data_IF_821451767281
#
_entry.id   IF_821451767281
#
_cell.length_a   1.000
_cell.length_b   1.000
_cell.length_c   1.000
_cell.angle_alpha   90.00
_cell.angle_beta   90.00
_cell.angle_gamma   90.00
#
_symmetry.space_group_name_H-M   'P 1'
#
loop_
_entity.id
_entity.type
_entity.pdbx_description
1 polymer ?
#
# COMPACT_ATOMS: atom_id res chain seq x y z
N UNK A 1 28.67 7.50 -18.62
CA UNK A 1 27.41 7.96 -17.73
C UNK A 1 27.01 6.38 -17.92
N UNK A 2 26.93 5.84 -16.42
CA UNK A 2 26.14 4.08 -17.11
C UNK A 2 25.45 3.81 -16.84
N UNK A 3 24.77 3.04 -17.44
CA UNK A 3 23.10 2.47 -17.36
C UNK A 3 22.87 2.11 -16.41
N UNK A 4 23.71 1.70 -15.27
CA UNK A 4 23.28 0.81 -13.92
C UNK A 4 22.84 2.24 -12.94
N UNK A 5 23.07 3.44 -13.08
CA UNK A 5 22.52 4.53 -12.29
C UNK A 5 20.78 4.56 -12.61
N UNK A 6 20.61 4.09 -13.34
CA UNK A 6 19.13 4.37 -14.12
C UNK A 6 18.64 3.03 -14.22
N UNK A 7 18.79 2.18 -13.55
CA UNK A 7 18.04 1.09 -13.23
C UNK A 7 17.29 0.49 -12.52
N UNK A 8 17.71 1.75 -11.38
CA UNK A 8 16.06 1.66 -10.17
C UNK A 8 14.98 2.04 -11.50
N UNK A 9 15.24 3.31 -11.41
CA UNK A 9 13.98 3.88 -12.05
C UNK A 9 13.54 3.56 -13.69
N UNK A 10 14.01 2.53 -14.32
CA UNK A 10 13.77 1.36 -15.16
C UNK A 10 12.85 0.46 -14.52
N UNK A 11 13.42 0.27 -13.70
CA UNK A 11 13.00 -1.19 -13.17
C UNK A 11 11.53 -0.93 -12.42
N UNK A 12 11.41 0.64 -11.70
CA UNK A 12 10.18 0.75 -11.06
C UNK A 12 9.09 1.21 -11.97
N UNK A 13 9.33 1.68 -13.20
CA UNK A 13 8.30 2.19 -14.47
C UNK A 13 8.18 1.25 -14.94
N UNK A 14 8.68 0.05 -15.58
CA UNK A 14 8.27 -1.33 -16.30
C UNK A 14 7.51 -2.13 -15.10
N UNK A 15 7.87 -2.28 -14.14
CA UNK A 15 6.91 -2.68 -12.70
C UNK A 15 5.58 -1.95 -12.68
N UNK A 16 5.58 -0.88 -12.57
CA UNK A 16 4.44 0.03 -12.68
C UNK A 16 3.61 -0.20 -13.83
N UNK A 17 4.42 0.08 -15.35
CA UNK A 17 3.08 0.10 -16.13
C UNK A 17 2.47 -1.62 -16.30
N UNK A 18 2.97 -2.74 -15.85
CA UNK A 18 2.68 -4.17 -15.51
C UNK A 18 1.12 -4.31 -14.25
N UNK A 19 2.22 -3.83 -13.55
CA UNK A 19 1.14 -3.85 -12.41
C UNK A 19 -0.02 -2.72 -12.72
N UNK A 20 -0.33 -1.51 -13.33
CA UNK A 20 -1.19 -1.16 -14.14
C UNK A 20 -1.94 -1.66 -14.93
N UNK A 21 -1.43 -2.21 -15.90
CA UNK A 21 -2.04 -2.91 -17.03
C UNK A 21 -2.80 -4.35 -16.65
N UNK A 22 -2.43 -5.09 -15.75
CA UNK A 22 -2.82 -6.08 -14.93
C UNK A 22 -4.11 -5.83 -14.30
N UNK A 23 -4.24 -4.81 -13.19
CA UNK A 23 -4.91 -3.72 -12.25
C UNK A 23 -6.31 -3.37 -13.22
N UNK A 24 -5.80 -3.17 -14.58
CA UNK A 24 -7.09 -2.73 -15.68
C UNK A 24 -7.72 -3.95 -16.19
N UNK A 25 -7.32 -4.73 -16.55
CA UNK A 25 -8.14 -5.92 -17.03
C UNK A 25 -8.30 -6.94 -15.66
N UNK A 26 -8.19 -6.83 -14.55
CA UNK A 26 -9.00 -7.66 -13.62
C UNK A 26 -9.61 -6.79 -12.63
N UNK A 27 -9.31 -5.88 -12.79
CA UNK A 27 -10.45 -4.89 -12.15
C UNK A 27 -10.70 -5.02 -11.06
N UNK A 28 -9.04 -4.93 -10.25
CA UNK A 28 -9.12 -5.54 -9.01
C UNK A 28 -9.81 -4.22 -8.19
N UNK A 29 -10.11 -4.47 -7.00
CA UNK A 29 -10.90 -3.73 -5.74
C UNK A 29 -10.90 -4.96 -4.53
N UNK A 30 -9.84 -4.16 -4.04
CA UNK A 30 -9.79 -4.76 -2.10
C UNK A 30 -11.38 -4.58 -1.29
N UNK A 31 -12.01 -3.83 -1.18
CA UNK A 31 -12.79 -3.85 -0.44
C UNK A 31 -13.85 -4.19 -1.54
N UNK A 32 -13.86 -4.34 -2.47
CA UNK A 32 -14.96 -4.72 -3.78
C UNK A 32 -14.92 -6.08 -3.07
N UNK A 33 -14.25 -7.13 -3.06
CA UNK A 33 -13.99 -8.70 -3.29
C UNK A 33 -14.21 -9.01 -1.53
N UNK A 34 -14.18 -8.07 -0.66
CA UNK A 34 -14.79 -8.55 0.52
C UNK A 34 -16.09 -8.04 0.83
N UNK A 35 -16.69 -7.03 0.04
CA UNK A 35 -18.03 -6.88 -0.03
C UNK A 35 -18.95 -7.73 -0.67
N UNK A 36 -18.44 -8.45 -1.93
CA UNK A 36 -19.31 -9.17 -3.10
C UNK A 36 -19.34 -10.46 -2.29
N UNK A 37 -18.05 -11.04 -1.74
CA UNK A 37 -17.82 -12.36 -0.73
C UNK A 37 -18.95 -12.60 0.16
N UNK A 38 -19.11 -11.19 0.94
CA UNK A 38 -20.11 -11.12 2.44
C UNK A 38 -21.82 -11.07 1.58
N UNK A 39 -21.95 -10.74 0.60
CA UNK A 39 -23.28 -9.90 0.08
C UNK A 39 -23.56 -11.31 -0.95
N UNK A 40 -22.98 -11.74 -2.12
CA UNK A 40 -23.20 -12.58 -2.87
C UNK A 40 -22.27 -13.97 -2.92
N UNK A 41 -21.71 -14.07 -2.07
CA UNK A 41 -21.07 -15.12 -1.98
C UNK A 41 -20.01 -15.48 -3.18
N UNK A 42 -19.52 -14.23 -4.01
CA UNK A 42 -18.65 -14.87 -5.31
C UNK A 42 -17.25 -14.55 -4.57
N UNK A 43 -16.47 -15.34 -4.82
CA UNK A 43 -15.16 -15.49 -5.10
C UNK A 43 -14.11 -15.06 -5.55
N UNK A 44 -14.95 -14.74 -7.10
CA UNK A 44 -13.86 -14.13 -7.78
C UNK A 44 -12.95 -13.16 -7.50
N UNK A 45 -13.17 -12.44 -7.33
CA UNK A 45 -12.47 -11.18 -6.82
C UNK A 45 -11.69 -11.68 -5.64
N UNK A 46 -11.85 -12.21 -4.56
CA UNK A 46 -11.39 -12.38 -3.61
C UNK A 46 -9.99 -12.90 -3.80
N UNK A 47 -10.29 -14.32 -4.80
CA UNK A 47 -8.76 -14.76 -5.09
C UNK A 47 -7.68 -13.98 -5.91
N UNK A 48 -8.34 -12.84 -6.31
CA UNK A 48 -7.56 -11.71 -6.79
C UNK A 48 -6.67 -11.22 -5.75
N UNK A 49 -7.23 -11.23 -4.47
CA UNK A 49 -6.43 -10.62 -2.80
C UNK A 49 -6.23 -11.40 -2.59
N UNK A 50 -6.00 -12.42 -2.14
CA UNK A 50 -5.43 -13.65 -1.84
C UNK A 50 -3.95 -13.93 -2.54
N UNK A 51 -4.10 -14.04 -4.38
CA UNK A 51 -3.26 -13.62 -5.02
C UNK A 51 -2.42 -12.60 -5.28
N UNK A 52 -2.83 -11.33 -4.37
CA UNK A 52 -2.02 -10.40 -4.43
C UNK A 52 -1.06 -10.34 -2.85
N UNK A 53 -1.65 -11.13 -2.31
CA UNK A 53 -1.20 -11.31 -0.72
C UNK A 53 0.10 -12.27 -0.12
N UNK A 54 -0.49 -13.40 -1.40
CA UNK A 54 0.43 -14.49 -1.53
C UNK A 54 1.69 -14.07 -2.51
N UNK A 55 1.28 -12.83 -3.56
CA UNK A 55 2.31 -12.49 -4.38
C UNK A 55 3.54 -11.52 -3.81
N UNK A 56 2.91 -10.93 -2.16
CA UNK A 56 3.86 -10.00 -1.63
C UNK A 56 4.75 -10.49 -0.98
N UNK A 57 4.07 -11.85 0.26
CA UNK A 57 5.12 -13.10 0.54
C UNK A 57 6.26 -13.55 -0.09
N UNK A 58 5.52 -13.99 -1.36
CA UNK A 58 6.31 -14.99 -1.85
C UNK A 58 7.33 -14.36 -2.44
N UNK A 59 6.99 -12.83 -3.04
CA UNK A 59 8.33 -11.49 -3.61
C UNK A 59 8.92 -11.59 -2.44
N UNK A 60 8.71 -11.31 -0.84
CA UNK A 60 9.58 -10.95 0.19
C UNK A 60 10.48 -11.78 0.81
N UNK A 61 9.93 -12.95 0.03
CA UNK A 61 10.95 -13.86 0.76
C UNK A 61 11.88 -14.47 -0.53
N UNK A 62 11.73 -14.46 -1.89
CA UNK A 62 12.66 -13.95 -3.32
C UNK A 62 13.47 -13.39 -2.75
N UNK A 63 12.94 -11.94 -2.48
CA UNK A 63 14.30 -11.12 -2.33
C UNK A 63 14.74 -11.08 -0.96
N UNK A 64 14.39 -12.00 0.29
CA UNK A 64 15.18 -12.15 1.33
C UNK A 64 16.23 -13.40 0.69
N UNK A 65 16.20 -14.52 -0.53
CA UNK A 65 17.25 -15.16 -0.52
C UNK A 65 18.00 -14.64 -1.54
N UNK A 66 17.84 -13.50 -2.13
CA UNK A 66 18.76 -12.72 -2.65
C UNK A 66 19.56 -11.89 -1.67
N UNK A 67 19.25 -11.83 -0.63
CA UNK A 67 19.90 -10.94 0.23
C UNK A 67 20.14 -9.25 0.29
N UNK A 68 18.79 -8.56 -0.10
CA UNK A 68 18.79 -7.06 -0.63
C UNK A 68 17.42 -7.27 0.33
N UNK A 69 16.89 -7.61 1.10
CA UNK A 69 15.87 -7.16 2.11
C UNK A 69 15.95 -8.44 3.57
N UNK A 70 15.37 -7.68 4.81
CA UNK A 70 15.47 -8.86 5.59
C UNK A 70 14.35 -9.63 5.53
N UNK A 71 14.33 -10.27 6.19
CA UNK A 71 13.08 -11.64 6.49
C UNK A 71 11.44 -11.01 6.73
N UNK A 72 10.88 -11.32 5.83
CA UNK A 72 9.32 -10.79 6.19
C UNK A 72 8.50 -12.16 6.70
N UNK A 73 8.48 -12.37 8.27
CA UNK A 73 7.72 -11.53 9.01
C UNK A 73 8.64 -10.75 10.03
N UNK A 74 8.37 -9.30 10.11
CA UNK A 74 9.44 -9.12 10.71
C UNK A 74 9.23 -9.04 12.57
N UNK A 75 8.00 -9.16 12.78
CA UNK A 75 8.04 -9.86 14.13
C UNK A 75 8.99 -11.63 14.67
N UNK A 76 9.59 -12.26 13.55
CA UNK A 76 10.11 -13.40 13.68
C UNK A 76 11.85 -12.85 13.97
N UNK A 77 11.65 -11.63 13.17
CA UNK A 77 13.60 -11.05 13.15
C UNK A 77 14.26 -10.35 14.05
N UNK A 78 12.80 -9.42 14.59
CA UNK A 78 12.96 -8.23 15.54
C UNK A 78 12.35 -8.24 16.38
N UNK A 79 11.22 -9.32 17.05
CA UNK A 79 10.26 -8.84 17.85
C UNK A 79 9.41 -7.85 17.76
N UNK A 80 8.84 -7.40 19.07
CA UNK A 80 7.98 -6.17 19.13
C UNK A 80 8.87 -5.14 19.27
N UNK A 81 9.23 -4.71 18.18
CA UNK A 81 10.17 -3.61 18.20
C UNK A 81 9.33 -2.92 16.46
N UNK A 82 9.92 -1.60 16.04
CA UNK A 82 9.20 -0.38 15.70
C UNK A 82 9.36 -1.65 13.95
N UNK A 83 7.93 -1.45 13.59
CA UNK A 83 8.11 -1.71 11.87
C UNK A 83 8.79 -0.68 10.90
N UNK A 84 10.06 -1.59 9.79
CA UNK A 84 11.00 -0.46 9.38
C UNK A 84 10.29 0.05 8.41
N UNK A 85 10.23 1.21 7.88
CA UNK A 85 9.24 2.72 7.57
C UNK A 85 7.74 2.60 8.01
N UNK A 86 7.62 2.05 9.35
CA UNK A 86 6.81 2.81 9.48
C UNK A 86 6.61 4.61 10.03
N UNK A 87 5.47 4.96 10.63
CA UNK A 87 5.14 6.41 10.74
C UNK A 87 5.60 6.54 11.65
N UNK A 88 5.84 6.08 13.06
CA UNK A 88 6.51 6.44 14.40
C UNK A 88 8.36 6.36 14.47
N UNK A 89 9.02 5.76 13.57
CA UNK A 89 10.32 5.29 13.21
C UNK A 89 10.39 4.43 14.36
N UNK A 90 11.52 4.51 14.80
CA UNK A 90 12.03 3.54 15.73
C UNK A 90 11.67 3.09 17.02
N UNK A 91 10.29 4.03 17.46
CA UNK A 91 9.17 4.34 18.55
C UNK A 91 8.60 2.70 18.74
N UNK A 92 8.74 1.58 19.20
CA UNK A 92 8.38 0.58 19.89
C UNK A 92 7.24 0.45 19.21
N UNK A 93 6.17 -0.96 19.13
CA UNK A 93 5.19 -1.37 18.54
C UNK A 93 4.03 -0.84 18.90
N UNK A 94 3.75 -0.54 19.85
CA UNK A 94 2.74 0.60 20.16
C UNK A 94 2.17 1.48 19.39
N UNK A 95 2.94 2.44 19.23
CA UNK A 95 2.98 3.94 18.47
C UNK A 95 2.38 3.76 17.05
N UNK A 96 3.60 2.49 16.07
CA UNK A 96 2.80 1.99 15.05
C UNK A 96 1.44 1.35 14.90
N UNK A 97 1.19 0.26 15.75
CA UNK A 97 0.00 0.11 15.48
C UNK A 97 -1.20 1.56 16.06
N UNK A 98 -0.89 2.22 16.53
CA UNK A 98 -1.86 3.23 17.22
C UNK A 98 -2.29 3.73 15.50
N UNK A 99 -0.80 4.52 15.28
CA UNK A 99 -1.10 4.92 13.77
C UNK A 99 -1.94 4.18 12.56
N UNK A 100 -0.84 3.24 12.93
CA UNK A 100 -1.85 2.35 11.47
C UNK A 100 -3.28 1.86 11.58
N UNK A 101 -4.03 1.96 13.22
CA UNK A 101 -5.49 1.46 12.83
C UNK A 101 -5.85 3.16 12.81
N UNK A 102 -5.40 4.26 13.11
CA UNK A 102 -6.21 5.52 12.71
C UNK A 102 -6.23 5.99 11.36
N UNK A 103 -4.79 5.56 10.78
CA UNK A 103 -4.48 5.89 8.97
C UNK A 103 -5.57 5.05 7.87
N UNK A 104 -5.16 3.58 8.74
CA UNK A 104 -5.85 2.92 7.88
C UNK A 104 -7.48 2.65 8.43
N UNK A 105 -8.44 3.04 8.81
CA UNK A 105 -9.37 3.64 9.52
C UNK A 105 -10.23 5.02 8.24
N UNK A 106 -8.93 5.40 8.20
CA UNK A 106 -9.27 7.08 7.55
C UNK A 106 -9.09 6.77 6.33
N UNK A 107 -8.05 6.04 5.69
CA UNK A 107 -7.87 5.91 4.43
C UNK A 107 -9.16 4.81 3.83
N UNK A 108 -9.11 3.94 4.63
CA UNK A 108 -10.72 3.11 4.50
C UNK A 108 -11.69 3.87 4.64
N UNK A 109 -12.26 4.67 5.51
CA UNK A 109 -13.96 5.48 5.16
C UNK A 109 -13.36 6.60 3.72
N UNK A 110 -12.56 7.44 3.82
CA UNK A 110 -12.76 8.08 2.70
C UNK A 110 -12.43 7.37 1.60
N UNK A 111 -11.85 6.04 0.95
CA UNK A 111 -12.01 5.17 -0.12
C UNK A 111 -13.51 4.71 -0.56
N UNK A 112 -14.03 4.52 0.54
CA UNK A 112 -15.78 4.25 0.22
C UNK A 112 -16.49 4.98 -0.11
N UNK A 113 -15.94 6.00 0.60
CA UNK A 113 -17.09 7.67 0.22
C UNK A 113 -16.51 8.13 -1.53
N UNK A 114 -15.42 7.85 -1.93
CA UNK A 114 -15.10 8.15 -3.23
C UNK A 114 -15.61 6.85 -4.16
N UNK A 115 -15.61 5.52 -3.67
CA UNK A 115 -16.86 4.58 -4.60
C UNK A 115 -15.62 3.65 -5.35
N UNK A 116 -14.22 3.79 -4.18
CA UNK A 116 -13.34 2.28 -4.07
C UNK A 116 -12.10 1.95 -3.08
N UNK A 117 -11.45 1.26 -3.85
CA UNK A 117 -9.93 1.10 -2.50
C UNK A 117 -8.98 2.26 -3.68
N UNK A 118 -7.45 2.69 -2.52
CA UNK A 118 -6.74 3.45 -3.18
C UNK A 118 -6.39 2.98 -4.32
N UNK A 119 -5.74 1.44 -4.61
CA UNK A 119 -5.66 1.00 -6.15
C UNK A 119 -6.53 0.91 -6.93
N UNK A 120 -7.83 0.33 -7.02
CA UNK A 120 -8.70 0.76 -7.59
C UNK A 120 -8.62 2.68 -8.40
N UNK A 121 -8.79 3.23 -7.81
CA UNK A 121 -8.56 5.18 -7.84
C UNK A 121 -7.57 5.19 -8.54
N UNK A 122 -6.15 4.74 -8.40
CA UNK A 122 -5.16 4.73 -9.36
C UNK A 122 -5.21 4.26 -10.63
N UNK A 123 -6.28 3.40 -10.86
CA UNK A 123 -6.23 2.75 -12.02
C UNK A 123 -7.66 3.39 -13.03
N UNK A 124 -8.15 3.89 -12.50
CA UNK A 124 -9.45 4.27 -12.98
C UNK A 124 -8.78 5.76 -13.50
N UNK A 125 -8.17 6.49 -12.53
CA UNK A 125 -7.22 7.57 -13.28
C UNK A 125 -6.88 7.22 -14.32
N UNK A 126 -6.23 6.62 -14.78
CA UNK A 126 -5.57 5.77 -16.21
C UNK A 126 -6.54 5.56 -17.05
N UNK A 127 -8.05 5.56 -16.94
CA UNK A 127 -8.57 4.93 -18.17
C UNK A 127 -9.68 6.79 -17.72
N UNK A 128 -8.94 7.93 -17.77
CA UNK A 128 -9.59 8.96 -17.85
C UNK A 128 -10.51 9.78 -16.79
N UNK A 129 -10.76 9.02 -15.53
CA UNK A 129 -11.80 9.58 -14.85
C UNK A 129 -11.41 10.60 -13.75
N UNK A 130 -12.30 11.68 -14.17
CA UNK A 130 -11.92 12.75 -13.13
C UNK A 130 -11.90 12.47 -11.87
N UNK A 131 -12.93 11.70 -11.04
CA UNK A 131 -13.30 11.88 -9.87
C UNK A 131 -11.77 11.03 -9.38
N UNK A 132 -11.63 10.01 -10.08
CA UNK A 132 -10.73 9.57 -9.12
C UNK A 132 -8.89 9.98 -9.33
N UNK A 133 -9.22 11.10 -10.60
CA UNK A 133 -7.78 12.36 -10.73
C UNK A 133 -7.63 12.91 -9.50
N UNK A 134 -8.75 13.75 -8.96
CA UNK A 134 -9.46 14.12 -7.86
C UNK A 134 -8.65 13.35 -6.64
N UNK A 135 -9.30 12.31 -6.32
CA UNK A 135 -9.28 11.61 -5.33
C UNK A 135 -7.34 11.38 -5.00
N UNK A 136 -6.88 11.26 -5.88
CA UNK A 136 -5.35 10.24 -6.09
C UNK A 136 -4.51 12.01 -6.07
N UNK A 137 -4.84 13.04 -6.37
CA UNK A 137 -4.43 14.71 -6.11
C UNK A 137 -4.62 14.85 -4.30
N UNK A 138 -5.71 14.75 -3.67
CA UNK A 138 -6.06 14.77 -2.57
C UNK A 138 -4.82 13.89 -1.90
N UNK A 139 -5.17 12.41 -2.29
CA UNK A 139 -3.63 11.39 -1.58
C UNK A 139 -2.58 11.94 -1.40
N UNK A 140 -2.08 12.55 -2.91
CA UNK A 140 -0.33 12.81 -2.68
C UNK A 140 -0.56 14.56 -2.07
N UNK A 141 -1.06 15.16 -1.76
CA UNK A 141 -1.13 16.33 -0.97
C UNK A 141 -1.16 16.02 0.15
N UNK A 142 -2.13 15.27 0.70
CA UNK A 142 -2.13 14.65 2.49
C UNK A 142 -1.05 13.80 2.77
N UNK A 143 -0.48 13.03 1.74
CA UNK A 143 1.04 12.59 1.91
C UNK A 143 2.26 13.55 2.13
N UNK A 144 2.24 14.79 1.61
CA UNK A 144 3.16 15.84 1.85
C UNK A 144 2.87 15.90 2.95
N UNK A 145 1.92 16.47 3.31
CA UNK A 145 1.23 16.95 4.71
C UNK A 145 1.30 16.16 5.84
N UNK A 146 1.16 15.07 6.03
CA UNK A 146 1.70 13.63 6.86
C UNK A 146 3.18 14.03 7.17
N UNK A 147 3.78 13.53 6.25
CA UNK A 147 5.41 13.45 5.76
C UNK A 147 6.12 14.63 6.80
N UNK A 148 5.56 16.06 6.72
CA UNK A 148 5.69 16.90 7.09
C UNK A 148 5.48 17.42 8.47
N UNK A 149 4.09 16.86 8.51
CA UNK A 149 3.69 17.76 10.08
C UNK A 149 3.37 16.85 10.85
N UNK A 150 2.66 15.94 10.27
CA UNK A 150 2.04 14.67 11.54
C UNK A 150 2.53 13.70 11.62
N UNK A 151 3.95 13.05 11.22
CA UNK A 151 4.65 12.69 11.66
C UNK A 151 5.75 13.24 12.75
N UNK A 152 6.12 14.36 12.46
CA UNK A 152 6.69 15.17 13.78
C UNK A 152 5.51 15.12 15.22
N UNK A 153 4.63 15.52 14.54
CA UNK A 153 3.57 15.62 15.76
C UNK A 153 3.10 14.24 16.80
N UNK A 154 3.00 13.90 15.95
CA UNK A 154 2.95 11.96 16.51
C UNK A 154 4.22 11.38 17.05
N UNK A 155 5.48 11.57 16.39
CA UNK A 155 6.42 11.91 17.56
C UNK A 155 6.84 12.21 19.01
N UNK A 156 6.20 13.28 18.71
CA UNK A 156 6.33 14.61 19.98
C UNK A 156 5.16 14.03 21.18
N UNK A 157 3.87 13.19 20.77
CA UNK A 157 3.08 12.66 21.15
C UNK A 157 3.54 11.72 22.15
N UNK A 158 4.56 10.80 21.45
CA UNK A 158 4.63 9.14 21.59
C UNK A 158 6.12 8.56 22.02
N UNK A 159 7.23 9.75 22.36
CA UNK A 159 8.44 10.13 22.84
C UNK A 159 8.12 10.32 24.57
#
# INVERSE_FOLDING_TARGET
>A
MDIYQYLPAIGTLVFGTLLGYLGQRSALCFCGGLRDFSLMKDTWLLKGLFGFIGGALIGSILFHIVGLLPLFPWILTKGVTAIPGGAAGGLGFMPNLVAALIGGFGVGFLSIIQGGCPFRNFIMAGEGNQTAIMYIIGLAVGAVIYHQWALSFIQSILA
#
